data_IF_228077027926
#
_entry.id   IF_228077027926
#
_cell.length_a   1.000
_cell.length_b   1.000
_cell.length_c   1.000
_cell.angle_alpha   90.00
_cell.angle_beta   90.00
_cell.angle_gamma   90.00
#
_symmetry.space_group_name_H-M   'P 1'
#
loop_
_entity.id
_entity.type
_entity.pdbx_description
1 polymer ?
#
# COMPACT_ATOMS: atom_id res chain seq x y z
N UNK A 1 -14.67 -0.94 -12.28
CA UNK A 1 -13.69 -1.43 -12.27
C UNK A 1 -13.60 -3.11 -12.28
N UNK A 2 -13.34 -3.80 -13.64
CA UNK A 2 -13.78 -5.22 -13.59
C UNK A 2 -13.02 -6.09 -13.37
N UNK A 3 -13.29 -7.26 -13.72
CA UNK A 3 -13.31 -8.47 -13.62
C UNK A 3 -11.11 -8.81 -13.76
N UNK A 4 -11.20 -8.25 -14.95
CA UNK A 4 -9.40 -7.77 -15.14
C UNK A 4 -8.78 -7.17 -14.05
N UNK A 5 -9.22 -6.47 -13.69
CA UNK A 5 -7.92 -5.77 -12.18
C UNK A 5 -7.85 -6.92 -11.45
N UNK A 6 -8.63 -7.94 -10.96
CA UNK A 6 -8.55 -8.61 -10.24
C UNK A 6 -7.23 -9.67 -10.95
N UNK A 7 -7.14 -9.99 -12.14
CA UNK A 7 -6.46 -10.85 -12.60
C UNK A 7 -5.32 -10.60 -12.48
N UNK A 8 -4.75 -9.35 -13.02
CA UNK A 8 -3.24 -8.58 -13.11
C UNK A 8 -2.45 -9.05 -12.14
N UNK A 9 -3.39 -8.67 -10.42
CA UNK A 9 -2.33 -9.14 -9.27
C UNK A 9 -2.50 -10.39 -9.27
N UNK A 10 -2.78 -11.49 -9.65
CA UNK A 10 -2.73 -13.00 -9.56
C UNK A 10 -1.70 -13.35 -10.25
N UNK A 11 -1.17 -12.66 -11.54
CA UNK A 11 -0.02 -13.27 -12.31
C UNK A 11 1.45 -13.07 -11.66
N UNK A 12 1.89 -12.63 -10.72
CA UNK A 12 2.72 -11.69 -10.50
C UNK A 12 3.38 -12.01 -9.22
N UNK A 13 3.25 -13.15 -8.66
CA UNK A 13 4.12 -13.58 -7.81
C UNK A 13 5.41 -14.55 -7.66
N UNK A 14 6.40 -13.62 -8.13
CA UNK A 14 8.20 -14.01 -7.87
C UNK A 14 8.72 -13.46 -6.68
N UNK A 15 8.80 -14.27 -5.75
CA UNK A 15 9.57 -14.80 -4.65
C UNK A 15 10.17 -13.97 -3.53
N UNK A 16 9.37 -13.91 -2.36
CA UNK A 16 10.13 -13.93 -1.30
C UNK A 16 11.33 -13.15 -0.53
N UNK A 17 10.70 -12.83 0.74
CA UNK A 17 11.02 -12.45 2.10
C UNK A 17 10.26 -12.78 3.27
N UNK A 18 10.37 -13.67 4.18
CA UNK A 18 10.70 -13.55 5.58
C UNK A 18 9.35 -13.85 6.47
N UNK A 19 9.21 -14.48 7.34
CA UNK A 19 8.74 -14.74 8.58
C UNK A 19 7.56 -14.56 9.52
N UNK A 20 6.83 -15.27 9.68
CA UNK A 20 5.91 -15.06 10.59
C UNK A 20 5.78 -14.50 11.45
N UNK A 21 5.09 -13.12 11.05
CA UNK A 21 4.07 -12.20 12.23
C UNK A 21 2.09 -11.86 11.41
N UNK A 22 1.41 -12.28 12.09
CA UNK A 22 0.49 -12.35 11.83
C UNK A 22 -0.36 -11.04 11.43
N UNK A 23 0.56 -10.25 10.72
CA UNK A 23 0.73 -8.83 10.67
C UNK A 23 1.53 -8.07 9.89
N UNK A 24 1.84 -8.80 8.31
CA UNK A 24 2.13 -7.76 6.68
C UNK A 24 1.65 -6.76 6.29
N UNK A 25 0.30 -6.58 6.18
CA UNK A 25 -0.20 -5.45 5.64
C UNK A 25 -0.29 -4.22 6.23
N UNK A 26 -0.06 -4.30 7.71
CA UNK A 26 -0.10 -3.14 8.63
C UNK A 26 1.51 -2.48 8.57
N UNK A 27 2.09 -3.11 8.43
CA UNK A 27 3.84 -3.46 8.39
C UNK A 27 3.95 -2.85 6.79
N UNK A 28 3.56 -3.21 5.60
CA UNK A 28 3.45 -2.67 4.41
C UNK A 28 2.91 -1.48 4.15
N UNK A 29 2.02 -0.94 4.48
CA UNK A 29 1.16 0.08 5.06
C UNK A 29 1.82 1.28 5.74
N UNK A 30 2.61 1.04 6.54
CA UNK A 30 3.60 1.72 7.59
C UNK A 30 4.76 2.68 6.52
N UNK A 31 5.26 1.37 6.10
CA UNK A 31 6.29 1.38 4.82
C UNK A 31 5.83 2.07 3.88
N UNK A 32 4.28 2.11 2.88
CA UNK A 32 4.56 3.08 2.13
C UNK A 32 3.65 4.28 2.04
N UNK A 33 3.61 4.33 3.82
CA UNK A 33 3.27 6.42 4.11
C UNK A 33 4.33 6.95 4.71
N UNK A 34 5.23 6.25 5.10
CA UNK A 34 6.52 7.00 5.82
C UNK A 34 7.68 6.41 5.39
N UNK A 35 8.17 5.49 4.50
CA UNK A 35 9.32 5.19 4.03
C UNK A 35 10.00 6.36 3.14
N UNK A 36 10.96 7.46 3.77
CA UNK A 36 11.82 8.15 3.37
C UNK A 36 12.66 7.83 2.03
N UNK A 37 12.66 8.09 0.94
CA UNK A 37 13.55 7.40 0.15
C UNK A 37 13.82 8.62 -0.95
N UNK A 38 14.58 9.73 -0.38
CA UNK A 38 15.17 10.81 -0.71
C UNK A 38 14.01 11.41 -1.74
N UNK A 39 14.57 11.63 -2.78
CA UNK A 39 14.21 12.27 -4.38
C UNK A 39 13.61 10.55 -4.85
N UNK A 40 13.49 9.77 -4.20
CA UNK A 40 13.03 8.19 -5.46
C UNK A 40 12.01 7.67 -4.52
N UNK A 41 10.57 7.49 -5.59
CA UNK A 41 9.49 6.65 -5.40
C UNK A 41 9.60 5.26 -4.94
N UNK A 42 9.57 4.50 -4.18
CA UNK A 42 9.73 3.20 -3.89
C UNK A 42 8.20 2.46 -3.99
N UNK A 43 8.49 2.47 -5.92
CA UNK A 43 7.25 1.62 -6.77
C UNK A 43 6.96 0.59 -5.82
N UNK A 44 8.00 -0.12 -5.45
CA UNK A 44 7.66 -2.19 -5.13
C UNK A 44 6.30 -1.64 -3.60
N UNK A 45 6.80 -0.61 -3.08
CA UNK A 45 5.44 -0.45 -1.81
C UNK A 45 4.29 -0.31 -2.33
N UNK A 46 3.81 0.37 -3.43
CA UNK A 46 2.54 0.80 -4.47
C UNK A 46 2.51 -0.56 -4.72
N UNK A 47 2.87 -1.26 -4.98
CA UNK A 47 3.00 -2.58 -5.65
C UNK A 47 2.30 -3.63 -4.57
N UNK A 48 2.90 -3.63 -3.55
CA UNK A 48 2.34 -4.49 -2.32
C UNK A 48 1.07 -4.22 -2.21
N UNK A 49 0.75 -2.77 -2.16
CA UNK A 49 -0.90 -2.02 -1.72
C UNK A 49 -1.63 -2.50 -2.94
N UNK A 50 -1.34 -2.58 -4.01
CA UNK A 50 -2.59 -3.43 -5.03
C UNK A 50 -2.51 -4.52 -4.56
N UNK A 51 -1.72 -5.67 -4.62
CA UNK A 51 -1.48 -7.13 -4.07
C UNK A 51 -2.69 -6.91 -3.13
N UNK A 52 -2.22 -6.44 -1.58
CA UNK A 52 -2.69 -6.29 -0.51
C UNK A 52 -4.69 -6.36 -0.88
N UNK A 53 -4.74 -5.21 -1.79
CA UNK A 53 -5.94 -4.60 -2.07
C UNK A 53 -7.07 -5.56 -2.45
N UNK A 54 -5.94 -6.79 -3.29
CA UNK A 54 -7.12 -7.13 -4.17
C UNK A 54 -7.28 -8.66 -3.73
N UNK A 55 -6.21 -9.11 -2.50
CA UNK A 55 -6.48 -10.24 -1.73
C UNK A 55 -6.70 -11.08 -1.04
N UNK A 56 -5.79 -9.69 0.02
CA UNK A 56 -5.99 -9.76 1.60
C UNK A 56 -6.90 -8.53 1.76
N UNK A 57 -7.52 -7.58 1.87
CA UNK A 57 -7.66 -6.14 1.80
C UNK A 57 -8.17 -5.53 3.01
N UNK A 58 -8.31 -6.68 4.14
CA UNK A 58 -8.59 -6.78 5.31
C UNK A 58 -7.08 -5.96 6.29
N UNK A 59 -6.83 -4.58 6.63
CA UNK A 59 -5.70 -3.59 7.75
C UNK A 59 -6.08 -3.50 8.74
N UNK A 60 -5.66 -3.89 9.71
CA UNK A 60 -5.82 -3.62 10.84
C UNK A 60 -5.03 -2.44 11.24
N UNK A 61 -5.96 -1.47 11.92
CA UNK A 61 -5.87 0.09 11.79
C UNK A 61 -4.92 0.02 13.48
N UNK A 62 -5.42 -0.52 14.56
CA UNK A 62 -4.75 -0.45 15.74
C UNK A 62 -3.49 -0.37 15.72
N UNK A 63 -3.00 -1.46 14.88
CA UNK A 63 -1.53 -2.42 14.55
C UNK A 63 -0.87 -1.04 13.95
N UNK A 64 -1.28 -0.49 13.16
CA UNK A 64 -0.69 0.36 12.05
C UNK A 64 -0.56 1.39 12.82
N UNK A 65 -1.23 1.80 13.83
CA UNK A 65 -1.13 2.76 14.58
C UNK A 65 0.05 2.57 15.64
N UNK A 66 0.00 1.55 16.06
CA UNK A 66 1.31 1.38 17.18
C UNK A 66 2.18 1.40 16.74
N UNK A 67 2.48 0.93 15.39
CA UNK A 67 4.09 1.29 13.87
C UNK A 67 4.03 2.04 14.15
N UNK A 68 2.58 3.14 13.61
CA UNK A 68 3.30 4.80 13.87
C UNK A 68 4.20 5.44 15.22
N UNK A 69 3.11 4.96 15.87
CA UNK A 69 3.48 5.54 17.42
C UNK A 69 5.00 5.44 17.75
N UNK A 70 5.71 4.32 17.43
CA UNK A 70 6.85 3.71 17.89
C UNK A 70 7.96 4.18 17.01
N UNK A 71 7.44 4.53 15.60
CA UNK A 71 7.84 5.20 14.70
C UNK A 71 8.09 7.26 15.20
N UNK A 72 7.41 7.40 15.70
CA UNK A 72 7.17 8.93 15.95
C UNK A 72 6.39 9.53 14.94
N UNK A 73 5.70 8.60 13.78
CA UNK A 73 5.00 9.30 12.36
C UNK A 73 3.28 9.45 13.19
N UNK A 74 2.77 8.93 14.69
CA UNK A 74 1.53 9.53 15.04
C UNK A 74 2.16 10.07 16.54
N UNK A 75 1.70 10.73 16.90
CA UNK A 75 2.12 11.32 18.28
C UNK A 75 1.36 12.04 18.88
N UNK A 76 -0.05 12.25 18.81
CA UNK A 76 -1.17 12.84 19.37
C UNK A 76 -2.03 11.50 20.21
N UNK A 77 -2.32 12.09 21.28
CA UNK A 77 -3.43 11.23 22.37
C UNK A 77 -4.67 10.71 21.58
N UNK A 78 -4.98 10.94 20.56
CA UNK A 78 -5.66 10.81 19.67
C UNK A 78 -5.56 9.14 18.86
N UNK A 79 -6.55 8.49 19.33
CA UNK A 79 -6.23 7.65 17.97
C UNK A 79 -6.20 7.68 16.46
N UNK A 80 -5.70 6.61 15.73
CA UNK A 80 -5.40 6.90 13.95
C UNK A 80 -7.23 6.65 14.02
N UNK A 81 -8.19 7.35 13.58
CA UNK A 81 -9.53 7.34 13.30
C UNK A 81 -9.21 6.54 11.45
N UNK A 82 -10.41 5.80 11.24
CA UNK A 82 -10.42 5.98 9.80
C UNK A 82 -10.61 7.17 9.03
N UNK A 83 -11.08 8.00 9.36
CA UNK A 83 -10.84 9.25 8.37
C UNK A 83 -9.33 9.76 8.36
N UNK A 84 -8.62 10.03 9.45
CA UNK A 84 -7.26 10.42 9.54
C UNK A 84 -6.49 9.24 8.01
N UNK A 85 -6.85 8.02 8.69
CA UNK A 85 -5.64 7.18 8.06
C UNK A 85 -6.26 6.98 6.20
N UNK A 86 -7.45 7.46 5.55
CA UNK A 86 -7.83 7.54 4.55
C UNK A 86 -7.29 8.62 4.14
N UNK A 87 -7.08 9.97 5.08
CA UNK A 87 -6.49 11.30 4.38
C UNK A 87 -4.91 11.02 4.36
N UNK A 88 -4.62 10.59 5.12
CA UNK A 88 -2.60 10.34 4.86
C UNK A 88 -2.41 9.04 3.94
N UNK A 89 -3.60 8.30 3.27
CA UNK A 89 -3.31 7.58 2.04
C UNK A 89 -3.47 8.58 1.07
N UNK A 90 -4.45 9.54 0.84
CA UNK A 90 -4.86 10.01 -0.28
C UNK A 90 -3.76 11.07 -0.43
N UNK A 91 -3.35 11.91 0.86
CA UNK A 91 -2.13 12.70 0.31
C UNK A 91 -0.95 11.64 -0.02
N UNK A 92 -0.81 10.95 0.58
CA UNK A 92 0.26 9.72 0.02
C UNK A 92 0.51 9.48 -1.47
N UNK A 93 -0.92 9.85 -2.11
CA UNK A 93 -1.22 9.23 -4.11
C UNK A 93 -0.96 10.43 -3.96
N UNK A 94 -1.40 11.41 -3.95
CA UNK A 94 -1.93 13.36 -4.57
C UNK A 94 0.09 13.48 -5.02
N UNK A 95 1.31 13.01 -3.57
CA UNK A 95 2.06 13.67 -4.14
C UNK A 95 2.99 12.16 -4.89
N UNK A 96 2.39 11.12 -5.40
CA UNK A 96 3.05 10.05 -5.73
C UNK A 96 3.81 10.31 -7.16
N UNK A 97 4.69 10.40 -7.79
CA UNK A 97 5.25 10.42 -8.77
C UNK A 97 5.05 9.24 -9.29
N UNK A 98 3.61 8.89 -10.49
CA UNK A 98 3.60 6.99 -10.89
C UNK A 98 4.46 6.97 -11.86
N UNK A 99 4.97 7.60 -12.52
CA UNK A 99 5.75 7.40 -13.53
C UNK A 99 7.71 6.91 -13.05
N UNK A 100 7.86 7.44 -11.93
CA UNK A 100 8.72 7.22 -11.03
C UNK A 100 8.56 5.87 -10.64
N UNK A 101 7.04 5.42 -10.13
CA UNK A 101 6.99 4.65 -9.57
C UNK A 101 7.09 3.33 -10.51
N UNK A 102 6.56 3.21 -11.33
CA UNK A 102 6.67 2.43 -12.29
C UNK A 102 8.00 1.83 -12.81
N UNK A 103 8.83 2.86 -13.14
CA UNK A 103 10.28 2.41 -13.44
C UNK A 103 10.71 1.81 -12.43
N UNK A 104 10.85 2.29 -11.00
CA UNK A 104 10.96 1.45 -9.88
C UNK A 104 10.60 -0.17 -9.93
N UNK A 105 9.76 -0.19 -10.61
CA UNK A 105 8.54 -1.46 -10.52
C UNK A 105 9.22 -2.40 -11.61
N UNK A 106 9.36 -2.38 -12.69
CA UNK A 106 9.36 -1.89 -14.55
C UNK A 106 10.46 -3.72 -14.56
N UNK A 107 11.68 -3.38 -13.82
CA UNK A 107 12.24 -4.38 -13.84
C UNK A 107 12.06 -5.98 -13.48
N UNK A 108 11.03 -5.86 -12.02
CA UNK A 108 10.59 -6.59 -11.48
C UNK A 108 9.51 -7.42 -12.09
N UNK A 109 8.98 -6.92 -12.71
CA UNK A 109 7.33 -7.37 -13.49
C UNK A 109 7.80 -7.84 -15.06
N UNK A 110 7.22 -9.65 -15.12
CA UNK A 110 7.06 -9.84 -16.29
C UNK A 110 6.88 -8.91 -17.44
N UNK A 111 5.12 -9.22 -17.34
CA UNK A 111 4.36 -7.89 -18.18
C UNK A 111 4.29 -6.44 -17.64
N UNK A 112 4.84 -5.77 -18.29
CA UNK A 112 5.04 -4.41 -18.30
C UNK A 112 3.44 -3.62 -18.78
N UNK A 113 2.90 -3.94 -19.71
CA UNK A 113 1.96 -3.62 -20.41
C UNK A 113 0.73 -2.98 -18.49
N UNK A 114 0.69 -4.39 -17.58
CA UNK A 114 0.10 -4.44 -16.56
C UNK A 114 0.54 -3.05 -15.96
N UNK A 115 1.83 -2.46 -15.77
CA UNK A 115 1.75 -1.14 -14.96
C UNK A 115 1.52 0.16 -15.64
N UNK A 116 1.08 0.46 -16.96
CA UNK A 116 0.04 1.12 -17.95
C UNK A 116 -0.97 1.74 -17.25
N UNK A 117 -1.97 0.86 -16.60
CA UNK A 117 -3.27 1.16 -15.19
C UNK A 117 -2.54 2.04 -14.63
N UNK A 118 -1.51 1.96 -14.01
CA UNK A 118 -1.04 2.87 -12.67
C UNK A 118 -1.79 4.18 -13.19
N UNK A 119 -2.02 5.31 -12.11
CA UNK A 119 -2.58 6.56 -12.02
C UNK A 119 -2.72 6.64 -10.78
N UNK A 120 -2.71 7.94 -10.74
CA UNK A 120 -3.63 8.38 -9.12
C UNK A 120 -4.67 8.01 -8.51
N UNK A 121 -5.48 8.01 -9.85
CA UNK A 121 -7.41 7.69 -9.85
C UNK A 121 -7.28 6.51 -9.68
N UNK A 122 -6.69 5.02 -10.18
CA UNK A 122 -6.21 3.93 -9.86
C UNK A 122 -6.14 3.75 -8.32
N UNK A 123 -5.03 4.49 -8.07
CA UNK A 123 -4.48 4.42 -6.86
C UNK A 123 -5.81 4.23 -5.73
N UNK A 124 -6.46 5.74 -6.30
CA UNK A 124 -7.59 6.04 -4.98
C UNK A 124 -8.15 4.80 -4.92
N UNK A 125 -8.83 4.48 -6.41
CA UNK A 125 -10.07 3.29 -6.38
C UNK A 125 -9.04 1.83 -5.53
N UNK A 126 -8.27 1.98 -5.53
CA UNK A 126 -7.20 0.91 -4.96
C UNK A 126 -7.57 0.56 -3.48
N UNK A 127 -7.12 2.03 -2.98
CA UNK A 127 -7.51 2.45 -1.27
C UNK A 127 -8.79 2.09 -1.03
N UNK A 128 -9.60 2.58 -1.90
CA UNK A 128 -11.23 2.24 -1.54
C UNK A 128 -11.55 0.79 -1.28
N UNK A 129 -11.03 -0.41 -1.74
CA UNK A 129 -11.11 -1.84 -1.27
C UNK A 129 -10.85 -1.74 0.05
N UNK A 130 -9.87 -1.33 0.83
CA UNK A 130 -9.88 -1.80 2.23
C UNK A 130 -10.37 -2.12 2.70
N UNK A 131 -10.68 -2.67 3.57
CA UNK A 131 -11.28 -2.98 4.77
C UNK A 131 -10.92 -2.90 6.25
N UNK A 132 -11.24 -2.03 7.02
CA UNK A 132 -10.38 -1.92 8.10
C UNK A 132 -11.51 -2.67 9.13
N UNK A 133 -10.53 -3.10 10.17
CA UNK A 133 -10.60 -3.95 10.95
C UNK A 133 -10.21 -4.11 12.21
N UNK A 134 -10.92 -4.12 13.53
CA UNK A 134 -10.13 -3.74 14.97
C UNK A 134 -9.92 -5.32 15.28
N UNK A 135 -9.10 -6.00 15.76
CA UNK A 135 -9.06 -7.04 16.48
C UNK A 135 -9.09 -6.51 17.72
N UNK A 136 -10.21 -7.38 18.36
CA UNK A 136 -10.64 -8.23 19.48
C UNK A 136 -9.66 -8.89 20.29
#
# INVERSE_FOLDING_TARGET
>A
MDILCLNIALSFAARETAEHAPQPFAGKMHALLFRKWKNRVKGRDWYDLVWYAANHPQLNLAHLEQRMRQTGHWTGDQTLSPAAFRELLSEGIDRLDVDQARRDVAPFVQDQGLLAIWSRDFFLDVVGRIQLVDEK
#
